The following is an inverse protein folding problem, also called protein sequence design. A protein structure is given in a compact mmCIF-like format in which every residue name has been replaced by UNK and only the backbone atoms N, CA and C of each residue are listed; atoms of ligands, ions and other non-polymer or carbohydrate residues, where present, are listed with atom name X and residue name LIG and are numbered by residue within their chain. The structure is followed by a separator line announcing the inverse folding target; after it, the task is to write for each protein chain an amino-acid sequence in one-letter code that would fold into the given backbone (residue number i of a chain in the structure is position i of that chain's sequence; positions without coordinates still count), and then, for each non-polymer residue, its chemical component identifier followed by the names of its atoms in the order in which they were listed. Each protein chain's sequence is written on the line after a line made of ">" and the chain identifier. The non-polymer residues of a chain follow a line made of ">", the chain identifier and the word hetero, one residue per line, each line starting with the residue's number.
data_IF_180877777932
#
_entry.id   IF_180877777932
#
_cell.length_a   1.000
_cell.length_b   1.000
_cell.length_c   1.000
_cell.angle_alpha   90.00
_cell.angle_beta   90.00
_cell.angle_gamma   90.00
#
_symmetry.space_group_name_H-M   'P 1'
#
loop_
_entity.id
_entity.type
_entity.pdbx_description
1 polymer ?
#
# COMPACT_ATOMS: atom_id res chain seq x y z
N UNK A 1 30.40 -26.11 12.05
CA UNK A 1 30.84 -24.96 11.65
C UNK A 1 29.13 -24.64 11.28
N UNK A 2 29.11 -23.00 12.27
CA UNK A 2 27.74 -22.22 12.07
C UNK A 2 28.09 -21.32 11.42
N UNK A 3 27.60 -20.82 10.20
CA UNK A 3 27.89 -20.10 9.32
C UNK A 3 27.37 -18.65 10.11
N UNK A 4 28.51 -17.80 9.95
CA UNK A 4 28.85 -16.24 10.51
C UNK A 4 27.23 -15.33 10.03
N UNK A 5 27.10 -15.07 11.40
CA UNK A 5 25.44 -14.20 11.13
C UNK A 5 26.08 -12.17 10.06
N UNK A 6 26.62 -12.99 9.70
CA UNK A 6 27.47 -11.35 8.68
C UNK A 6 26.06 -11.42 7.59
N UNK A 7 25.43 -12.27 7.01
CA UNK A 7 24.44 -11.79 6.06
C UNK A 7 23.27 -11.64 6.13
N UNK A 8 22.74 -11.45 7.59
CA UNK A 8 22.16 -10.22 7.64
C UNK A 8 22.31 -8.62 7.80
N UNK A 9 23.32 -8.13 6.28
CA UNK A 9 23.57 -7.22 6.24
C UNK A 9 22.13 -6.25 5.47
N UNK A 10 21.69 -5.86 6.85
CA UNK A 10 20.94 -4.41 6.56
C UNK A 10 21.61 -3.67 5.13
N UNK A 11 20.38 -3.78 4.20
CA UNK A 11 20.26 -2.87 3.19
C UNK A 11 19.02 -3.58 1.85
N UNK A 12 18.13 -3.25 1.47
CA UNK A 12 17.73 -1.89 1.63
C UNK A 12 16.42 -1.08 2.03
N UNK A 13 16.85 -1.01 3.44
CA UNK A 13 15.76 -0.38 4.18
C UNK A 13 15.14 1.06 3.99
N UNK A 14 16.10 2.08 3.36
CA UNK A 14 16.60 3.04 3.06
C UNK A 14 15.81 3.77 1.86
N UNK A 15 15.18 2.55 0.86
CA UNK A 15 14.36 3.31 -0.27
C UNK A 15 12.80 2.97 0.01
N UNK A 16 12.62 2.27 0.83
CA UNK A 16 11.19 1.80 1.15
C UNK A 16 11.03 2.75 2.30
N UNK A 17 11.96 3.18 3.29
CA UNK A 17 11.61 4.04 4.49
C UNK A 17 11.71 5.55 4.13
N UNK A 18 12.55 5.66 2.63
CA UNK A 18 12.31 7.25 1.73
C UNK A 18 11.06 7.24 1.37
N UNK A 19 10.60 6.14 0.92
CA UNK A 19 8.93 6.38 -0.12
C UNK A 19 8.12 6.59 1.48
N UNK A 20 8.09 5.87 2.21
CA UNK A 20 6.71 6.09 3.38
C UNK A 20 7.06 7.13 3.71
N UNK A 21 8.17 7.85 3.94
CA UNK A 21 8.39 9.07 4.34
C UNK A 21 8.63 10.12 3.59
N UNK A 22 8.32 10.31 2.35
CA UNK A 22 7.83 11.02 1.07
C UNK A 22 5.92 10.79 1.10
N UNK A 23 5.54 9.80 1.23
CA UNK A 23 3.96 9.75 1.24
C UNK A 23 3.77 10.42 2.81
N UNK A 24 4.10 10.00 3.77
CA UNK A 24 3.85 11.28 5.53
C UNK A 24 4.27 12.73 5.32
N UNK A 25 4.73 12.76 4.39
CA UNK A 25 5.07 14.78 4.14
C UNK A 25 4.01 14.79 3.31
N UNK A 26 3.89 14.36 1.90
CA UNK A 26 2.92 14.50 0.94
C UNK A 26 0.92 14.18 1.40
N UNK A 27 1.41 13.08 2.30
CA UNK A 27 -0.15 12.68 2.94
C UNK A 27 -0.26 13.11 4.10
N UNK A 28 -1.28 14.93 4.25
CA UNK A 28 -1.60 15.21 5.71
C UNK A 28 -1.81 13.65 6.84
N UNK A 29 -2.89 13.22 5.94
CA UNK A 29 -3.60 11.75 7.20
C UNK A 29 -2.82 10.84 7.25
N UNK A 30 -1.35 10.53 6.36
CA UNK A 30 -0.53 9.74 7.45
C UNK A 30 0.28 9.95 8.35
N UNK A 31 0.35 11.00 9.14
CA UNK A 31 1.22 11.94 9.57
C UNK A 31 0.62 11.17 10.83
N UNK A 32 -0.79 11.19 11.66
CA UNK A 32 -0.34 10.56 13.00
C UNK A 32 -0.39 8.87 13.21
N UNK A 33 -0.91 7.97 12.03
CA UNK A 33 -0.28 7.22 11.86
C UNK A 33 0.81 6.60 11.82
N UNK A 34 1.50 7.21 11.54
CA UNK A 34 3.41 7.11 11.11
C UNK A 34 3.72 7.32 12.81
N UNK A 35 3.35 8.50 13.32
CA UNK A 35 3.65 9.26 14.82
C UNK A 35 3.14 7.75 15.60
N UNK A 36 1.98 7.53 15.40
CA UNK A 36 1.41 6.26 16.57
C UNK A 36 2.13 4.99 16.08
N UNK A 37 2.61 4.48 14.83
CA UNK A 37 3.63 3.47 14.97
C UNK A 37 5.19 3.87 14.70
N UNK A 38 5.59 4.61 15.05
CA UNK A 38 6.95 4.70 15.89
C UNK A 38 6.84 4.71 17.35
N UNK A 39 5.86 5.92 17.71
CA UNK A 39 5.38 5.47 19.45
C UNK A 39 5.19 3.83 20.00
N UNK A 40 4.67 3.14 18.96
CA UNK A 40 4.29 1.69 19.30
C UNK A 40 5.48 0.55 18.95
N UNK A 41 6.38 0.80 17.80
CA UNK A 41 7.01 0.17 17.58
C UNK A 41 8.81 0.29 17.55
N UNK A 42 9.01 1.88 18.18
CA UNK A 42 10.44 2.43 18.62
C UNK A 42 11.38 2.50 16.99
N UNK A 43 10.67 2.24 15.79
CA UNK A 43 11.67 1.65 14.89
C UNK A 43 10.28 2.06 13.78
N UNK A 44 10.90 2.34 12.33
CA UNK A 44 9.78 2.10 11.13
C UNK A 44 9.81 0.96 10.36
N UNK A 45 8.53 0.09 11.04
CA UNK A 45 8.80 -1.22 10.59
C UNK A 45 7.59 -1.30 9.08
N UNK A 46 8.72 -1.20 8.10
CA UNK A 46 7.92 -1.02 6.57
C UNK A 46 6.52 -1.55 6.13
N UNK A 47 7.10 -2.85 5.94
CA UNK A 47 5.96 -3.72 5.78
C UNK A 47 4.38 -3.84 6.92
N UNK A 48 4.59 -3.31 8.02
CA UNK A 48 3.61 -2.92 8.95
C UNK A 48 3.15 -2.08 8.78
N UNK A 49 3.35 -0.80 8.72
CA UNK A 49 3.24 0.60 8.40
C UNK A 49 2.77 0.56 6.80
N UNK A 50 2.85 -0.30 5.89
CA UNK A 50 2.04 -0.38 4.76
C UNK A 50 0.60 -1.20 4.67
N UNK A 51 0.78 -1.91 5.91
CA UNK A 51 -0.93 -2.57 6.38
C UNK A 51 -1.19 -1.50 7.14
N UNK A 52 -0.82 -0.05 7.91
CA UNK A 52 -1.63 0.73 8.29
C UNK A 52 -1.75 1.77 7.05
N UNK A 53 -1.15 2.26 6.14
CA UNK A 53 -1.80 2.81 4.75
C UNK A 53 -2.82 1.80 4.10
N UNK A 54 -2.66 0.80 3.86
CA UNK A 54 -3.68 -0.15 3.12
C UNK A 54 -4.94 0.22 3.99
N UNK A 55 -5.45 0.21 5.17
CA UNK A 55 -6.31 0.67 6.03
C UNK A 55 -6.61 1.79 5.96
N UNK A 56 -5.86 2.84 6.11
CA UNK A 56 -6.66 4.21 5.16
C UNK A 56 -6.92 4.71 4.42
N UNK A 57 -6.52 3.69 3.45
CA UNK A 57 -6.60 3.97 2.00
C UNK A 57 -7.86 3.27 1.63
N UNK A 58 -8.36 2.31 2.11
CA UNK A 58 -9.53 1.35 2.33
C UNK A 58 -10.66 2.25 3.21
N UNK A 59 -10.61 2.27 4.70
CA UNK A 59 -11.15 3.67 5.38
C UNK A 59 -11.81 4.79 4.51
N UNK A 60 -11.11 5.49 3.52
CA UNK A 60 -11.43 7.00 2.17
C UNK A 60 -12.40 6.33 1.54
N UNK A 61 -12.28 4.99 0.96
CA UNK A 61 -13.06 4.50 -0.44
C UNK A 61 -14.39 3.96 0.40
N UNK A 62 -14.87 3.60 1.82
CA UNK A 62 -15.59 3.08 2.42
C UNK A 62 -16.64 4.82 2.53
N UNK A 63 -15.58 5.87 3.42
CA UNK A 63 -16.45 7.04 3.64
C UNK A 63 -16.61 7.94 2.54
N UNK A 64 -16.61 7.71 1.24
CA UNK A 64 -17.19 8.09 0.13
C UNK A 64 -18.41 7.20 -0.21
N UNK A 65 -18.23 5.99 0.04
CA UNK A 65 -19.67 5.06 -0.67
C UNK A 65 -20.78 5.71 -0.36
N UNK A 66 -21.32 6.27 0.80
CA UNK A 66 -22.45 6.83 1.03
C UNK A 66 -22.82 8.02 -0.20
N UNK A 67 -22.17 8.65 -0.23
CA UNK A 67 -22.43 9.76 -0.88
C UNK A 67 -22.14 9.55 -2.73
N UNK A 68 -23.57 9.83 -3.26
CA UNK A 68 -23.68 10.06 -5.08
C UNK A 68 -22.73 10.87 -5.86
N UNK A 69 -22.16 11.12 -6.71
CA UNK A 69 -22.39 9.89 -7.68
C UNK A 69 -20.59 10.13 -8.13
N UNK A 70 -19.62 9.02 -7.95
CA UNK A 70 -18.85 8.63 -8.87
C UNK A 70 -17.45 10.04 -9.21
N UNK A 71 -17.05 10.67 -8.24
CA UNK A 71 -15.28 10.99 -8.43
C UNK A 71 -14.75 9.90 -8.00
N UNK A 72 -13.43 9.44 -8.63
CA UNK A 72 -12.15 8.81 -7.78
C UNK A 72 -12.01 9.77 -6.35
N UNK A 73 -11.42 8.93 -5.79
CA UNK A 73 -11.13 9.91 -4.26
C UNK A 73 -9.86 10.76 -4.58
N UNK A 74 -10.16 12.17 -4.85
CA UNK A 74 -9.98 13.49 -5.58
C UNK A 74 -8.74 13.94 -4.50
N UNK A 75 -8.47 13.06 -3.36
CA UNK A 75 -8.02 13.62 -2.27
C UNK A 75 -6.42 12.73 -1.66
N UNK A 76 -6.09 13.02 -0.31
CA UNK A 76 -5.32 11.67 0.08
C UNK A 76 -4.95 10.46 -0.37
N UNK A 77 -5.97 9.58 -0.57
CA UNK A 77 -6.05 8.39 -0.84
C UNK A 77 -5.68 8.64 -2.97
N UNK A 78 -6.03 9.31 -3.82
CA UNK A 78 -5.09 9.29 -4.57
C UNK A 78 -4.02 9.89 -4.52
N UNK A 79 -3.40 10.49 -3.98
CA UNK A 79 -2.42 10.91 -4.01
C UNK A 79 -1.42 9.93 -3.21
N UNK A 80 -2.14 9.12 -2.51
CA UNK A 80 -0.90 7.74 -1.93
C UNK A 80 -1.10 6.81 -3.47
N UNK A 81 -2.03 6.94 -4.04
CA UNK A 81 -1.70 5.82 -5.56
C UNK A 81 -1.18 6.55 -6.00
N UNK A 82 -1.04 7.82 -6.94
CA UNK A 82 0.26 8.23 -7.40
C UNK A 82 1.31 8.19 -7.03
N UNK A 83 1.83 8.23 -5.57
CA UNK A 83 3.53 7.83 -5.35
C UNK A 83 3.60 6.79 -5.43
N UNK A 84 2.45 5.81 -5.23
CA UNK A 84 2.83 4.16 -5.44
C UNK A 84 2.67 4.13 -6.72
N UNK A 85 2.06 4.49 -7.45
CA UNK A 85 1.56 3.96 -9.24
C UNK A 85 3.36 4.64 -9.87
N UNK A 86 4.20 5.93 -9.09
CA UNK A 86 5.46 6.21 -9.39
C UNK A 86 6.33 5.21 -8.87
N UNK A 87 6.76 5.33 -7.63
CA UNK A 87 7.46 4.22 -6.46
C UNK A 87 7.06 2.60 -7.73
N UNK A 88 6.44 2.14 -8.13
CA UNK A 88 6.27 0.72 -8.60
C UNK A 88 6.80 0.84 -9.79
N UNK A 89 6.45 1.71 -10.51
CA UNK A 89 6.85 1.82 -12.36
C UNK A 89 8.69 2.36 -12.44
N UNK A 90 8.99 2.34 -11.16
CA UNK A 90 10.38 2.26 -11.16
C UNK A 90 11.56 1.18 -11.31
N UNK A 91 10.57 0.17 -10.49
CA UNK A 91 11.08 -1.06 -10.76
C UNK A 91 11.87 -1.53 -9.98
N UNK A 92 12.39 -0.89 -8.71
CA UNK A 92 13.44 -1.31 -7.83
C UNK A 92 12.47 -2.54 -7.09
N UNK A 93 13.70 -3.92 -6.81
CA UNK A 93 12.91 -4.92 -6.65
C UNK A 93 12.36 -4.76 -5.15
N UNK A 94 12.90 -3.96 -3.86
CA UNK A 94 12.65 -4.01 -2.86
C UNK A 94 11.59 -3.18 -2.46
N UNK A 95 11.37 -2.27 -3.28
CA UNK A 95 10.25 -1.15 -3.31
C UNK A 95 8.78 -1.92 -3.59
N UNK A 96 9.17 -2.56 -5.04
CA UNK A 96 7.96 -3.24 -5.69
C UNK A 96 7.50 -4.22 -4.86
N UNK A 97 8.47 -5.11 -4.52
CA UNK A 97 8.13 -5.93 -3.35
C UNK A 97 6.92 -5.68 -2.42
N UNK A 98 7.49 -4.60 -1.68
CA UNK A 98 7.08 -3.89 -0.41
C UNK A 98 5.27 -3.49 -0.70
N UNK A 99 5.65 -2.99 -1.88
CA UNK A 99 4.09 -2.63 -2.64
C UNK A 99 3.23 -3.56 -3.14
N UNK A 100 3.54 -4.52 -3.19
CA UNK A 100 3.00 -5.92 -3.65
C UNK A 100 2.59 -6.36 -2.83
N UNK A 101 3.78 -6.89 -1.87
CA UNK A 101 3.20 -8.23 -0.60
C UNK A 101 1.93 -7.16 0.88
N UNK A 102 3.00 -5.92 1.06
CA UNK A 102 2.01 -5.03 1.73
C UNK A 102 1.61 -4.17 1.66
N UNK A 103 0.90 -3.73 0.71
CA UNK A 103 -0.26 -3.06 0.50
C UNK A 103 -1.21 -3.33 -0.75
N UNK A 104 -1.07 -3.89 -2.11
CA UNK A 104 -1.85 -4.70 -2.79
C UNK A 104 -2.64 -5.64 -2.15
N UNK A 105 -1.97 -6.76 -1.82
CA UNK A 105 -2.41 -8.08 -1.48
C UNK A 105 -3.20 -7.50 -0.26
N UNK A 106 -3.22 -6.87 0.90
CA UNK A 106 -3.74 -6.07 2.26
C UNK A 106 -4.85 -5.44 1.49
N UNK A 107 -5.12 -4.69 0.29
CA UNK A 107 -6.41 -3.59 -0.26
C UNK A 107 -7.24 -5.25 -1.14
N UNK A 108 -6.42 -6.21 -1.35
CA UNK A 108 -7.38 -7.15 -1.58
C UNK A 108 -8.55 -8.02 -1.06
N UNK A 109 -7.56 -8.37 0.14
CA UNK A 109 -8.07 -8.90 1.30
C UNK A 109 -9.03 -8.24 1.92
N UNK A 110 -8.65 -7.45 1.79
CA UNK A 110 -9.84 -5.96 3.04
C UNK A 110 -11.25 -5.53 1.73
N UNK A 111 -10.71 -6.07 0.91
CA UNK A 111 -11.94 -5.94 0.10
C UNK A 111 -12.88 -6.88 -0.32
N UNK A 112 -12.48 -8.16 0.39
CA UNK A 112 -13.08 -9.14 -0.15
C UNK A 112 -14.63 -9.41 -0.10
N UNK A 113 -15.04 -8.63 1.29
CA UNK A 113 -16.26 -8.76 1.82
C UNK A 113 -16.96 -7.57 0.99
N UNK A 114 -16.59 -7.29 0.30
CA UNK A 114 -16.85 -5.73 -0.25
C UNK A 114 -18.01 -6.17 -1.50
N UNK A 115 -18.81 -5.35 -1.62
CA UNK A 115 -19.76 -5.73 -2.81
C UNK A 115 -18.81 -5.28 -4.26
N UNK A 116 -18.64 -5.73 -5.00
CA UNK A 116 -18.02 -6.12 -6.49
C UNK A 116 -18.14 -4.67 -6.91
N UNK A 117 -19.05 -3.86 -6.99
CA UNK A 117 -18.78 -2.32 -7.58
C UNK A 117 -18.50 -1.62 -6.49
N UNK A 118 -18.07 -1.99 -5.37
CA UNK A 118 -16.30 -1.19 -4.68
C UNK A 118 -15.20 -1.68 -4.86
N UNK A 119 -14.57 -3.11 -5.53
CA UNK A 119 -13.61 -3.16 -5.81
C UNK A 119 -13.00 -2.39 -7.29
N UNK A 120 -14.19 -2.77 -8.41
CA UNK A 120 -14.41 -2.04 -9.34
C UNK A 120 -14.12 -0.67 -9.23
N UNK A 121 -14.41 0.28 -8.11
CA UNK A 121 -13.52 1.60 -8.00
C UNK A 121 -11.93 1.63 -7.30
N UNK A 122 -11.74 0.68 -6.56
CA UNK A 122 -10.41 0.62 -6.42
C UNK A 122 -9.63 0.39 -7.88
N UNK A 123 -10.18 -0.64 -8.39
CA UNK A 123 -9.03 -0.70 -9.98
C UNK A 123 -9.29 0.36 -10.42
N UNK A 124 -10.50 1.14 -10.74
CA UNK A 124 -10.58 2.18 -11.38
C UNK A 124 -9.55 3.62 -10.58
N UNK A 125 -9.13 3.32 -9.20
CA UNK A 125 -8.21 4.64 -8.95
C UNK A 125 -7.06 4.01 -9.17
N UNK A 126 -6.26 2.79 -9.38
CA UNK A 126 -4.98 2.63 -9.63
C UNK A 126 -4.33 3.09 -11.43
N UNK A 127 -3.31 3.54 -11.06
CA UNK A 127 -2.32 3.80 -12.23
C UNK A 127 -1.99 2.10 -12.91
N UNK A 128 -1.59 2.36 -14.16
CA UNK A 128 -1.30 1.19 -14.99
C UNK A 128 -0.54 -0.10 -14.34
N UNK A 129 0.27 0.40 -13.88
CA UNK A 129 1.57 -0.91 -13.21
C UNK A 129 1.05 -1.21 -12.07
N UNK A 130 0.03 -0.36 -11.07
CA UNK A 130 -0.12 -1.29 -10.06
C UNK A 130 -1.78 -1.86 -10.13
N UNK A 131 -2.12 -1.42 -11.55
CA UNK A 131 -3.73 -2.20 -11.88
C UNK A 131 -2.84 -3.48 -12.29
N UNK A 132 -1.92 -3.34 -13.74
CA UNK A 132 -2.03 -5.11 -13.86
C UNK A 132 -0.87 -5.54 -12.86
N UNK A 133 -0.12 -5.49 -11.71
CA UNK A 133 0.53 -6.17 -10.31
C UNK A 133 -1.33 -6.59 -9.43
N UNK A 134 -2.18 -5.98 -9.45
CA UNK A 134 -3.29 -5.79 -8.60
C UNK A 134 -4.16 -7.08 -9.18
N UNK A 135 -4.03 -6.84 -10.55
CA UNK A 135 -5.06 -8.29 -11.18
C UNK A 135 -4.19 -9.50 -11.06
N UNK A 136 -3.03 -9.54 -11.16
CA UNK A 136 -2.55 -10.87 -11.14
C UNK A 136 -2.31 -11.19 -9.54
N UNK A 137 -2.51 -10.42 -8.47
CA UNK A 137 -2.78 -10.79 -7.17
C UNK A 137 -4.51 -11.25 -7.21
N UNK A 138 -4.92 -10.79 -7.49
CA UNK A 138 -6.80 -11.12 -7.57
C UNK A 138 -6.41 -12.83 -8.64
N UNK A 139 -5.99 -12.75 -9.95
CA UNK A 139 -6.02 -14.11 -10.37
C UNK A 139 -5.38 -15.27 -9.71
N UNK A 140 -3.77 -14.90 -8.91
CA UNK A 140 -3.55 -15.76 -7.90
C UNK A 140 -4.58 -16.53 -6.82
N UNK A 141 -4.64 -15.51 -5.93
CA UNK A 141 -5.84 -15.88 -5.02
C UNK A 141 -7.10 -16.67 -5.57
N UNK A 142 -7.62 -16.00 -6.45
CA UNK A 142 -9.21 -16.87 -7.18
C UNK A 142 -8.79 -18.26 -7.34
N UNK A 143 -7.56 -18.67 -7.78
CA UNK A 143 -7.13 -19.70 -8.32
C UNK A 143 -6.62 -20.94 -7.19
N UNK A 144 -6.07 -20.41 -5.91
CA UNK A 144 -6.55 -20.71 -5.15
C UNK A 144 -7.65 -21.54 -4.47
N UNK A 145 -8.81 -20.57 -4.45
CA UNK A 145 -9.98 -21.52 -3.63
C UNK A 145 -10.93 -22.31 -4.74
#
# INVERSE_FOLDING_TARGET
>A
MRLPLQELELMPSSEAEQLILQMVEAVPGLRPLYEAHISINDELLAHVFMGDVSRFVISGFQDTWESEPYDPPLGEVGEVFGILEIAFAKGHPYVTELISVSFLENIYFDSLDWKKESRERIRSSLGPSLLEEFEKIEEFFESCI
#
